data_IF_210760973610
#
_entry.id   IF_210760973610
#
_cell.length_a   1.000
_cell.length_b   1.000
_cell.length_c   1.000
_cell.angle_alpha   90.00
_cell.angle_beta   90.00
_cell.angle_gamma   90.00
#
_symmetry.space_group_name_H-M   'P 1'
#
loop_
_entity.id
_entity.type
_entity.pdbx_description
1 polymer ?
#
# COMPACT_ATOMS: atom_id res chain seq x y z
N UNK A 1 19.56 -9.35 -8.51
CA UNK A 1 18.32 -10.74 -8.98
C UNK A 1 18.96 -12.41 -8.75
N UNK A 2 17.91 -12.61 -8.32
CA UNK A 2 18.33 -14.53 -7.89
C UNK A 2 18.08 -14.98 -9.37
N UNK A 3 19.08 -15.58 -10.03
CA UNK A 3 19.23 -16.36 -11.25
C UNK A 3 17.91 -17.61 -11.02
N UNK A 4 17.53 -17.70 -12.26
CA UNK A 4 16.43 -18.81 -12.44
C UNK A 4 17.23 -19.67 -12.62
N UNK A 5 16.74 -20.68 -11.82
CA UNK A 5 17.59 -22.60 -12.06
C UNK A 5 17.53 -22.79 -13.29
N UNK A 6 18.18 -23.49 -13.53
CA UNK A 6 18.65 -24.31 -14.79
C UNK A 6 17.89 -24.53 -15.93
N UNK A 7 16.96 -25.25 -15.23
CA UNK A 7 15.64 -25.47 -15.31
C UNK A 7 14.91 -24.27 -16.31
N UNK A 8 14.32 -23.42 -15.97
CA UNK A 8 13.70 -22.40 -16.17
C UNK A 8 14.45 -21.14 -17.28
N UNK A 9 15.55 -21.35 -16.69
CA UNK A 9 16.68 -20.88 -17.78
C UNK A 9 16.70 -21.21 -19.22
N UNK A 10 16.83 -22.65 -19.46
CA UNK A 10 16.38 -22.97 -20.59
C UNK A 10 15.42 -23.41 -21.13
N UNK A 11 14.49 -23.17 -20.56
CA UNK A 11 12.88 -23.40 -20.71
C UNK A 11 12.51 -21.51 -21.38
N UNK A 12 13.00 -20.53 -20.81
CA UNK A 12 12.38 -19.23 -21.72
C UNK A 12 13.70 -19.30 -22.79
N UNK A 13 15.15 -19.64 -23.48
CA UNK A 13 15.68 -19.67 -23.80
C UNK A 13 14.96 -20.44 -25.05
N UNK A 14 14.64 -21.38 -24.95
CA UNK A 14 14.03 -22.55 -25.84
C UNK A 14 12.33 -21.58 -26.51
N UNK A 15 11.62 -21.22 -25.58
CA UNK A 15 10.52 -20.61 -25.88
C UNK A 15 11.12 -19.43 -26.69
N UNK A 16 11.29 -18.32 -26.24
CA UNK A 16 12.06 -17.40 -27.39
C UNK A 16 12.46 -17.54 -28.77
N UNK A 17 13.58 -18.55 -28.41
CA UNK A 17 14.21 -19.28 -29.60
C UNK A 17 13.08 -19.88 -30.74
N UNK A 18 12.36 -20.62 -30.43
CA UNK A 18 11.32 -21.51 -30.97
C UNK A 18 10.27 -20.26 -31.11
N UNK A 19 9.93 -19.45 -30.76
CA UNK A 19 8.77 -18.53 -31.15
C UNK A 19 9.27 -17.38 -32.51
N UNK A 20 10.54 -17.02 -31.96
CA UNK A 20 10.81 -16.00 -33.41
C UNK A 20 11.42 -16.66 -34.35
N UNK A 21 11.98 -18.05 -34.76
CA UNK A 21 11.87 -18.77 -35.50
C UNK A 21 10.51 -19.35 -36.37
N UNK A 22 9.89 -19.88 -35.39
CA UNK A 22 8.08 -20.45 -35.76
C UNK A 22 7.51 -18.72 -36.75
N UNK A 23 7.67 -17.85 -36.03
CA UNK A 23 7.20 -17.00 -36.77
C UNK A 23 8.13 -16.11 -38.03
N UNK A 24 9.46 -16.50 -37.91
CA UNK A 24 10.39 -16.05 -39.43
C UNK A 24 9.47 -17.73 -40.27
N UNK A 25 9.75 -18.33 -39.79
CA UNK A 25 9.31 -19.33 -40.80
C UNK A 25 8.12 -19.19 -40.96
N UNK A 26 6.99 -19.40 -40.40
CA UNK A 26 5.81 -18.74 -40.91
C UNK A 26 5.76 -17.81 -41.79
N UNK A 27 5.80 -16.83 -41.62
CA UNK A 27 5.91 -15.39 -42.68
C UNK A 27 6.43 -16.01 -43.87
N UNK A 28 7.28 -17.02 -43.72
CA UNK A 28 8.52 -16.92 -45.11
C UNK A 28 7.27 -18.10 -45.68
N UNK A 29 6.80 -19.58 -45.06
CA UNK A 29 5.78 -20.55 -45.49
C UNK A 29 4.47 -19.73 -45.95
N UNK A 30 4.10 -18.59 -45.44
CA UNK A 30 2.49 -18.48 -46.25
C UNK A 30 2.69 -17.21 -47.08
N UNK A 31 4.21 -16.60 -46.95
CA UNK A 31 4.16 -15.61 -48.30
C UNK A 31 4.04 -16.30 -49.65
N UNK A 32 4.71 -17.66 -50.13
CA UNK A 32 4.43 -18.28 -50.94
C UNK A 32 3.07 -19.11 -51.05
N UNK A 33 1.92 -19.14 -50.73
CA UNK A 33 0.73 -19.62 -50.45
C UNK A 33 -0.14 -18.49 -51.71
N UNK A 34 -0.08 -17.34 -52.07
CA UNK A 34 -0.38 -16.02 -52.53
C UNK A 34 0.12 -15.74 -54.11
N UNK A 35 1.50 -16.64 -54.05
CA UNK A 35 2.41 -16.34 -54.91
C UNK A 35 1.90 -16.54 -56.70
N UNK A 36 1.25 -17.58 -56.61
CA UNK A 36 0.54 -18.47 -58.03
C UNK A 36 -0.69 -17.76 -58.39
N UNK A 37 -1.05 -16.78 -57.54
CA UNK A 37 -2.12 -15.99 -57.62
C UNK A 37 -1.53 -14.56 -58.61
N UNK A 38 -0.85 -14.00 -59.29
CA UNK A 38 -0.02 -13.07 -60.00
C UNK A 38 -1.08 -12.68 -61.42
N UNK A 39 -2.11 -13.28 -61.12
CA UNK A 39 -2.57 -13.16 -62.65
C UNK A 39 -4.28 -12.84 -62.48
N UNK A 40 -5.23 -12.64 -60.98
CA UNK A 40 -6.03 -12.69 -61.15
C UNK A 40 -6.05 -11.12 -59.89
N UNK A 41 -6.76 -10.03 -60.60
CA UNK A 41 -6.89 -8.83 -59.84
C UNK A 41 -8.18 -9.18 -58.44
N UNK A 42 -8.71 -9.91 -58.44
CA UNK A 42 -9.35 -10.58 -57.11
C UNK A 42 -8.92 -11.68 -56.59
N UNK A 43 -7.64 -12.18 -56.08
CA UNK A 43 -7.57 -13.43 -55.41
C UNK A 43 -8.25 -14.57 -56.09
N UNK A 44 -7.72 -15.67 -55.48
CA UNK A 44 -8.71 -17.16 -55.45
C UNK A 44 -9.74 -17.30 -54.16
N UNK A 45 -10.60 -17.81 -54.78
CA UNK A 45 -11.81 -18.12 -53.58
C UNK A 45 -11.36 -19.14 -53.34
N UNK A 46 -11.36 -18.95 -51.45
CA UNK A 46 -11.13 -19.93 -50.64
C UNK A 46 -11.83 -21.56 -51.31
N UNK A 47 -13.10 -21.03 -51.30
CA UNK A 47 -14.54 -22.34 -51.09
C UNK A 47 -15.25 -21.66 -49.67
N UNK A 48 -14.50 -20.85 -49.31
CA UNK A 48 -15.12 -20.48 -47.93
C UNK A 48 -16.44 -19.52 -47.95
N UNK A 49 -18.04 -19.66 -47.35
CA UNK A 49 -18.54 -19.09 -47.49
C UNK A 49 -19.16 -18.43 -46.43
N UNK A 50 -19.54 -17.08 -46.04
CA UNK A 50 -19.66 -16.03 -44.95
C UNK A 50 -21.33 -15.21 -45.25
N UNK A 51 -21.96 -16.33 -44.05
CA UNK A 51 -23.67 -15.74 -44.84
C UNK A 51 -24.17 -15.82 -45.70
N UNK A 52 -24.20 -16.66 -46.36
CA UNK A 52 -24.28 -17.30 -47.95
C UNK A 52 -24.30 -16.50 -49.18
N UNK A 53 -23.55 -15.18 -49.27
CA UNK A 53 -22.75 -14.72 -49.92
C UNK A 53 -21.71 -13.99 -50.25
N UNK A 54 -21.39 -14.36 -48.91
CA UNK A 54 -19.51 -13.41 -48.78
C UNK A 54 -18.61 -14.79 -49.20
N UNK A 55 -17.97 -14.26 -49.89
CA UNK A 55 -17.02 -15.69 -50.34
C UNK A 55 -15.13 -14.61 -49.67
N UNK A 56 -14.51 -15.48 -49.42
CA UNK A 56 -13.17 -15.57 -48.55
C UNK A 56 -12.10 -15.79 -49.88
N UNK A 57 -11.83 -14.78 -49.76
CA UNK A 57 -10.71 -14.29 -51.37
C UNK A 57 -9.12 -14.72 -50.63
N UNK A 58 -8.24 -15.37 -51.29
CA UNK A 58 -6.79 -15.45 -50.83
C UNK A 58 -6.01 -14.92 -51.87
N UNK A 59 -6.05 -13.88 -50.78
CA UNK A 59 -4.95 -12.46 -51.13
C UNK A 59 -3.43 -12.83 -50.49
N UNK A 60 -2.28 -12.29 -51.64
CA UNK A 60 -1.51 -12.59 -50.72
C UNK A 60 -0.96 -10.95 -50.07
N UNK A 61 -0.36 -11.56 -49.21
CA UNK A 61 0.21 -10.55 -48.03
C UNK A 61 0.92 -9.21 -49.15
N UNK A 62 0.57 -8.39 -48.21
CA UNK A 62 1.29 -6.64 -48.65
C UNK A 62 2.78 -6.88 -48.29
N UNK A 63 3.34 -6.70 -49.45
CA UNK A 63 4.73 -6.37 -49.36
C UNK A 63 5.42 -5.25 -47.77
N UNK A 64 4.88 -4.40 -48.31
CA UNK A 64 4.94 -3.36 -46.99
C UNK A 64 5.21 -4.20 -44.94
N UNK A 65 3.63 -4.84 -44.91
CA UNK A 65 3.78 -6.05 -44.13
C UNK A 65 4.75 -6.78 -43.92
N UNK A 66 5.20 -7.81 -44.74
CA UNK A 66 5.66 -8.22 -44.44
C UNK A 66 7.67 -7.76 -44.53
N UNK A 67 7.70 -6.81 -45.18
CA UNK A 67 8.86 -6.48 -44.68
C UNK A 67 9.37 -5.36 -43.36
N UNK A 68 7.85 -5.08 -42.26
CA UNK A 68 7.73 -4.43 -41.53
C UNK A 68 8.20 -6.15 -40.32
N UNK A 69 7.20 -7.20 -40.67
CA UNK A 69 7.53 -7.85 -39.61
C UNK A 69 8.82 -8.29 -39.54
N UNK A 70 9.86 -8.39 -40.21
CA UNK A 70 10.69 -8.91 -41.21
C UNK A 70 12.01 -7.75 -39.85
N UNK A 71 11.47 -6.77 -39.98
CA UNK A 71 11.67 -5.54 -39.33
C UNK A 71 11.72 -5.88 -37.67
N UNK A 72 10.66 -6.26 -37.13
CA UNK A 72 10.13 -6.24 -36.26
C UNK A 72 11.06 -7.49 -35.25
N UNK A 73 11.40 -8.99 -36.17
CA UNK A 73 12.47 -10.21 -35.82
C UNK A 73 13.53 -9.64 -35.76
N UNK A 74 14.04 -8.51 -36.41
CA UNK A 74 15.52 -7.85 -36.52
C UNK A 74 15.84 -7.45 -35.41
N UNK A 75 14.39 -6.08 -35.10
CA UNK A 75 14.75 -5.78 -33.86
C UNK A 75 14.46 -6.55 -32.60
N UNK A 76 13.68 -7.72 -32.69
CA UNK A 76 13.74 -8.26 -31.43
C UNK A 76 15.14 -9.50 -31.08
N UNK A 77 15.73 -9.37 -32.12
CA UNK A 77 17.23 -10.11 -31.85
C UNK A 77 18.01 -9.02 -31.69
N UNK A 78 18.10 -7.95 -32.12
CA UNK A 78 18.76 -6.94 -31.68
C UNK A 78 18.46 -6.28 -30.23
N UNK A 79 16.85 -6.65 -29.90
CA UNK A 79 16.91 -6.24 -28.49
C UNK A 79 17.78 -7.62 -27.28
N UNK A 80 17.36 -8.37 -28.32
CA UNK A 80 17.65 -9.88 -26.81
C UNK A 80 18.98 -9.90 -26.56
N UNK A 81 19.83 -9.05 -27.91
CA UNK A 81 21.44 -9.41 -27.32
C UNK A 81 22.22 -7.95 -26.61
N UNK A 82 20.94 -6.81 -26.65
CA UNK A 82 21.69 -5.71 -25.65
C UNK A 82 20.92 -5.65 -24.20
N UNK A 83 19.85 -5.81 -24.43
CA UNK A 83 19.03 -6.30 -22.89
C UNK A 83 18.62 -7.52 -22.65
N UNK A 84 18.28 -7.69 -21.46
CA UNK A 84 17.87 -8.77 -20.66
C UNK A 84 16.26 -9.86 -21.55
N UNK A 85 16.45 -10.61 -21.67
CA UNK A 85 15.18 -11.67 -22.20
C UNK A 85 15.20 -12.97 -22.36
N UNK A 86 16.62 -13.41 -22.44
CA UNK A 86 17.31 -14.78 -22.97
C UNK A 86 17.74 -15.44 -21.32
N UNK A 87 16.77 -15.72 -20.30
CA UNK A 87 16.99 -16.66 -19.40
C UNK A 87 18.16 -15.70 -18.35
N UNK A 88 18.95 -16.39 -17.35
CA UNK A 88 20.01 -15.33 -16.98
C UNK A 88 21.29 -14.44 -17.86
N UNK A 89 20.78 -14.09 -19.31
CA UNK A 89 21.41 -13.61 -20.47
C UNK A 89 20.95 -12.23 -19.47
N UNK A 90 21.86 -11.60 -19.00
CA UNK A 90 21.49 -10.04 -18.80
C UNK A 90 21.49 -8.85 -20.12
N UNK A 91 22.25 -9.14 -21.08
CA UNK A 91 22.36 -8.38 -22.31
C UNK A 91 24.00 -7.56 -22.14
N UNK A 92 24.04 -7.30 -23.51
CA UNK A 92 25.34 -6.48 -23.20
C UNK A 92 25.71 -5.33 -22.73
N UNK A 93 24.30 -4.79 -22.08
CA UNK A 93 24.23 -3.34 -21.42
C UNK A 93 24.62 -3.85 -19.70
N UNK A 94 23.97 -4.81 -19.81
CA UNK A 94 23.51 -5.35 -18.03
C UNK A 94 22.63 -4.27 -17.55
N UNK A 95 21.91 -3.51 -18.32
CA UNK A 95 20.49 -2.48 -18.00
C UNK A 95 19.82 -3.31 -17.50
N UNK A 96 18.88 -3.81 -15.97
CA UNK A 96 17.99 -4.39 -15.79
C UNK A 96 16.99 -2.76 -14.82
N UNK A 97 16.03 -2.86 -15.30
CA UNK A 97 14.83 -1.86 -14.41
C UNK A 97 15.14 -1.60 -13.30
N UNK A 98 15.49 -2.96 -12.18
CA UNK A 98 15.80 -3.06 -11.15
C UNK A 98 17.13 -2.11 -10.88
N UNK A 99 18.50 -2.77 -11.67
CA UNK A 99 19.32 -1.62 -11.13
C UNK A 99 18.94 -0.13 -12.16
N UNK A 100 18.16 0.32 -12.66
CA UNK A 100 17.87 1.43 -12.94
C UNK A 100 16.90 2.41 -11.78
N UNK A 101 16.23 1.49 -11.04
CA UNK A 101 15.54 1.98 -9.68
C UNK A 101 16.69 1.88 -8.50
N UNK A 102 17.33 0.77 -8.31
CA UNK A 102 17.95 1.06 -7.13
C UNK A 102 19.22 2.34 -7.43
N UNK A 103 20.02 2.32 -8.89
CA UNK A 103 20.73 3.99 -8.87
C UNK A 103 19.78 5.16 -9.08
N UNK A 104 18.49 5.30 -9.18
CA UNK A 104 17.62 6.19 -8.60
C UNK A 104 17.16 6.89 -7.41
N UNK A 105 17.30 5.62 -6.73
CA UNK A 105 16.95 5.52 -5.31
C UNK A 105 18.33 5.93 -4.69
N UNK A 106 19.12 5.40 -5.29
CA UNK A 106 20.62 6.02 -4.15
C UNK A 106 20.94 7.50 -4.72
N UNK A 107 20.33 8.07 -5.75
CA UNK A 107 20.81 9.38 -5.88
C UNK A 107 19.85 10.15 -5.01
N UNK A 108 18.67 9.46 -5.26
CA UNK A 108 17.74 10.26 -4.44
C UNK A 108 17.61 10.17 -2.94
N UNK A 109 18.33 9.30 -2.19
CA UNK A 109 18.53 9.26 -1.01
C UNK A 109 19.42 9.43 -0.58
N UNK A 110 20.94 10.24 -1.67
CA UNK A 110 22.02 11.22 -1.18
C UNK A 110 21.36 12.41 -1.50
N UNK A 111 20.59 13.13 -2.46
CA UNK A 111 19.41 13.85 -2.52
C UNK A 111 19.57 14.80 -0.98
N UNK A 112 18.44 13.63 -0.45
CA UNK A 112 18.04 13.72 0.76
C UNK A 112 18.81 14.43 2.14
N UNK A 113 19.56 13.24 1.72
CA UNK A 113 20.73 13.76 2.98
C UNK A 113 21.05 15.13 2.96
N UNK A 114 21.79 15.33 1.46
CA UNK A 114 22.51 16.86 1.82
C UNK A 114 20.99 17.47 2.51
N UNK A 115 20.24 17.67 2.58
CA UNK A 115 18.75 18.37 3.47
C UNK A 115 19.01 18.18 5.10
N UNK A 116 18.61 16.74 4.93
CA UNK A 116 17.84 15.87 6.19
C UNK A 116 19.18 16.50 7.27
N UNK A 117 20.31 15.91 6.53
CA UNK A 117 21.76 15.75 7.77
C UNK A 117 21.78 17.05 8.92
N UNK A 118 21.80 18.25 8.51
CA UNK A 118 21.31 19.08 9.55
C UNK A 118 20.62 19.09 10.14
N UNK A 119 19.13 18.24 10.20
CA UNK A 119 17.97 18.57 11.17
C UNK A 119 18.27 17.13 11.86
N UNK A 120 18.51 16.30 11.41
CA UNK A 120 18.91 15.27 12.44
C UNK A 120 20.39 15.25 13.59
N UNK A 121 21.18 16.40 13.84
CA UNK A 121 22.26 17.12 14.36
C UNK A 121 21.41 18.26 15.91
N UNK A 122 19.94 18.59 15.16
CA UNK A 122 19.24 19.23 15.48
C UNK A 122 18.43 18.87 17.15
N UNK A 123 18.43 19.82 18.15
CA UNK A 123 17.37 19.02 19.32
C UNK A 123 15.96 19.29 18.89
N UNK A 124 14.70 18.74 19.51
CA UNK A 124 13.63 19.12 19.68
C UNK A 124 13.31 20.30 19.27
N UNK A 125 13.53 21.11 20.09
CA UNK A 125 13.19 22.93 20.58
C UNK A 125 14.01 23.64 19.15
N UNK A 126 15.52 23.16 18.82
CA UNK A 126 15.58 24.02 17.81
C UNK A 126 15.06 23.53 16.34
N UNK A 127 14.54 22.16 16.29
CA UNK A 127 13.45 22.13 15.59
C UNK A 127 12.33 22.63 15.59
N UNK A 128 11.74 22.76 16.35
CA UNK A 128 10.56 23.74 16.27
C UNK A 128 10.69 25.07 16.03
N UNK A 129 11.74 25.71 16.45
CA UNK A 129 12.51 27.25 16.29
C UNK A 129 12.47 27.02 14.73
N UNK A 130 13.07 26.37 14.13
CA UNK A 130 13.05 26.09 12.38
C UNK A 130 12.37 26.14 11.53
N UNK A 131 12.34 27.41 10.67
CA UNK A 131 11.00 27.91 9.78
C UNK A 131 11.31 26.63 8.74
N UNK A 132 12.44 26.43 8.28
CA UNK A 132 12.88 25.57 6.96
C UNK A 132 11.92 24.23 7.57
N UNK A 133 12.43 23.51 8.76
CA UNK A 133 11.80 22.24 9.66
C UNK A 133 10.77 22.32 9.33
N UNK A 134 9.75 23.22 9.79
CA UNK A 134 8.69 23.54 10.24
C UNK A 134 7.69 23.08 8.81
N UNK A 135 8.29 23.66 7.83
CA UNK A 135 8.12 23.66 6.46
C UNK A 135 7.51 22.66 5.88
N UNK A 136 9.34 21.79 5.84
CA UNK A 136 9.34 20.33 5.25
C UNK A 136 8.63 19.36 5.93
N UNK A 137 8.20 19.46 7.61
CA UNK A 137 7.16 18.86 8.77
C UNK A 137 5.87 19.43 7.95
N UNK A 138 5.16 20.17 7.84
CA UNK A 138 4.14 20.95 7.20
C UNK A 138 3.71 19.97 6.27
N UNK A 139 4.42 20.26 4.70
CA UNK A 139 4.31 19.46 3.79
C UNK A 139 4.07 17.46 3.82
N UNK A 140 5.20 16.95 4.88
CA UNK A 140 5.03 15.74 4.91
C UNK A 140 3.85 15.31 6.02
N UNK A 141 3.48 16.69 6.66
CA UNK A 141 2.35 15.60 7.65
C UNK A 141 0.95 15.85 6.67
N UNK A 142 0.91 17.31 5.94
CA UNK A 142 -0.10 17.18 4.44
C UNK A 142 0.03 16.07 3.63
N UNK A 143 1.02 15.29 3.56
CA UNK A 143 1.13 14.39 2.41
C UNK A 143 0.28 12.96 2.97
N UNK A 144 1.07 12.84 4.39
CA UNK A 144 1.44 11.55 5.12
C UNK A 144 -0.19 10.83 5.88
N UNK A 145 -0.24 12.14 6.87
CA UNK A 145 -0.69 12.25 8.01
C UNK A 145 -2.57 12.82 8.25
N UNK A 146 -2.64 14.21 7.21
CA UNK A 146 -3.45 14.88 7.28
C UNK A 146 -4.70 14.13 6.53
N UNK A 147 -4.61 13.42 6.12
CA UNK A 147 -5.60 12.52 5.60
C UNK A 147 -6.32 11.71 6.85
N UNK A 148 -5.64 11.16 7.67
CA UNK A 148 -6.73 10.58 8.85
C UNK A 148 -7.01 11.85 10.27
N UNK A 149 -5.85 12.47 10.18
CA UNK A 149 -5.77 13.09 11.54
C UNK A 149 -6.19 14.69 11.15
N UNK A 150 -6.67 15.19 10.06
CA UNK A 150 -6.93 16.95 9.44
C UNK A 150 -5.67 17.40 9.23
N UNK A 151 -5.64 18.39 8.59
CA UNK A 151 -4.77 19.28 7.97
C UNK A 151 -4.35 20.16 8.90
N UNK A 152 -5.40 20.20 10.08
CA UNK A 152 -4.95 21.40 11.36
C UNK A 152 -4.09 20.63 12.78
N UNK A 153 -4.60 18.80 12.40
CA UNK A 153 -4.02 18.09 13.23
C UNK A 153 -5.60 17.92 14.48
N UNK A 154 -6.16 18.13 14.21
CA UNK A 154 -7.55 18.40 15.64
C UNK A 154 -7.79 16.55 15.42
N UNK A 155 -7.66 15.97 14.43
CA UNK A 155 -8.57 14.87 14.18
C UNK A 155 -9.31 14.77 13.83
N UNK A 156 -9.94 13.07 13.63
CA UNK A 156 -11.32 12.94 12.24
C UNK A 156 -12.11 12.03 13.66
N UNK A 157 -13.21 11.56 12.85
CA UNK A 157 -13.98 10.45 13.41
C UNK A 157 -12.71 9.14 13.24
N UNK A 158 -12.65 8.79 14.49
CA UNK A 158 -11.81 7.39 14.98
C UNK A 158 -10.61 7.70 14.63
N UNK A 159 -9.78 8.99 14.52
CA UNK A 159 -8.45 9.10 14.65
C UNK A 159 -8.59 10.45 15.40
N UNK A 160 -7.43 10.44 16.43
CA UNK A 160 -7.19 11.51 17.58
C UNK A 160 -6.67 12.71 17.28
N UNK A 161 -6.84 13.59 18.07
CA UNK A 161 -6.50 14.70 17.84
C UNK A 161 -4.76 14.94 18.51
N UNK A 162 -3.74 15.14 17.44
CA UNK A 162 -2.55 15.07 18.09
C UNK A 162 -2.17 17.20 18.22
N UNK A 163 -3.15 17.95 18.68
CA UNK A 163 -3.19 19.05 19.20
C UNK A 163 -3.14 19.16 20.56
N UNK A 164 -4.16 18.51 21.00
CA UNK A 164 -4.80 18.78 22.35
C UNK A 164 -3.66 17.97 23.76
N UNK A 165 -4.04 17.85 24.65
CA UNK A 165 -3.01 17.43 25.95
C UNK A 165 -3.40 15.86 26.21
N UNK A 166 -4.36 14.96 25.47
CA UNK A 166 -4.66 13.45 25.61
C UNK A 166 -3.99 12.65 24.19
N UNK A 167 -2.48 12.32 25.00
CA UNK A 167 -2.03 11.22 24.83
C UNK A 167 -1.98 10.11 25.10
N UNK A 168 -2.35 9.05 24.72
CA UNK A 168 -1.95 7.63 24.86
C UNK A 168 -0.91 7.06 25.24
N UNK A 169 0.36 7.56 24.58
CA UNK A 169 1.80 6.82 24.60
C UNK A 169 2.58 8.00 25.54
N UNK A 170 2.08 9.32 25.32
CA UNK A 170 3.14 10.42 25.79
C UNK A 170 3.22 11.28 24.60
N UNK A 171 4.07 12.71 25.41
CA UNK A 171 3.64 13.64 24.25
C UNK A 171 5.13 14.16 24.29
N UNK A 172 6.55 13.22 24.33
CA UNK A 172 7.66 13.52 24.33
C UNK A 172 8.41 13.52 22.97
N UNK A 173 8.62 14.29 22.44
CA UNK A 173 9.67 13.72 21.39
C UNK A 173 9.80 11.85 20.82
N UNK A 174 10.24 11.97 22.02
CA UNK A 174 11.22 10.28 22.17
C UNK A 174 9.69 9.19 21.89
N UNK A 175 8.75 9.45 22.69
CA UNK A 175 7.55 8.63 22.58
C UNK A 175 6.89 9.18 21.04
N UNK A 176 6.67 10.07 20.45
CA UNK A 176 5.70 10.73 19.15
C UNK A 176 6.70 10.05 18.28
N UNK A 177 8.13 10.01 18.36
CA UNK A 177 9.46 9.49 16.98
C UNK A 177 9.10 7.68 17.25
N UNK A 178 8.91 7.39 18.47
CA UNK A 178 8.73 5.75 18.85
C UNK A 178 7.31 5.58 17.76
N UNK A 179 6.28 6.02 18.12
CA UNK A 179 5.03 6.29 18.04
C UNK A 179 4.79 6.15 15.88
N UNK A 180 5.29 7.23 15.57
CA UNK A 180 5.51 7.18 13.95
C UNK A 180 6.72 6.06 13.36
N UNK A 181 7.67 5.57 14.01
CA UNK A 181 8.62 4.78 13.60
C UNK A 181 8.07 3.06 13.47
N UNK A 182 7.75 3.08 14.68
CA UNK A 182 7.52 1.56 14.68
C UNK A 182 5.71 1.44 14.87
N UNK A 183 5.09 2.42 15.13
CA UNK A 183 3.85 1.78 15.32
C UNK A 183 3.25 2.01 16.63
N UNK A 184 2.45 1.78 17.14
CA UNK A 184 2.27 1.58 18.45
C UNK A 184 0.58 0.74 18.38
N UNK A 185 0.60 -0.44 19.06
CA UNK A 185 -0.26 -1.52 19.43
C UNK A 185 -0.87 -1.91 20.39
N UNK A 186 -2.36 -1.16 21.17
CA UNK A 186 -2.60 -1.60 22.41
C UNK A 186 -3.79 -2.76 22.30
N UNK A 187 -4.06 -3.50 23.59
CA UNK A 187 -4.85 -4.60 23.37
C UNK A 187 -5.49 -4.98 24.81
N UNK A 188 -7.27 -4.34 24.28
CA UNK A 188 -7.88 -4.47 25.74
C UNK A 188 -8.72 -5.97 25.45
N UNK A 189 -8.38 -6.76 26.87
CA UNK A 189 -8.74 -7.92 26.70
C UNK A 189 -10.46 -7.96 27.39
N UNK A 190 -11.52 -9.05 26.76
CA UNK A 190 -12.77 -8.93 26.60
C UNK A 190 -13.41 -9.04 27.85
N UNK A 191 -13.98 -8.78 28.42
CA UNK A 191 -14.33 -8.56 30.03
C UNK A 191 -15.63 -9.68 30.47
N UNK A 192 -16.15 -9.57 28.88
CA UNK A 192 -18.36 -9.87 28.75
C UNK A 192 -18.15 -11.46 29.69
N UNK A 193 -17.27 -11.83 29.72
CA UNK A 193 -17.71 -13.83 30.56
C UNK A 193 -17.34 -13.28 31.81
N UNK A 194 -16.61 -12.50 32.11
CA UNK A 194 -16.12 -12.52 33.85
C UNK A 194 -17.40 -11.80 34.21
N UNK A 195 -17.78 -10.55 33.54
CA UNK A 195 -18.60 -9.43 34.02
C UNK A 195 -20.18 -9.64 33.99
N UNK A 196 -20.55 -10.42 33.02
CA UNK A 196 -21.99 -11.10 32.58
C UNK A 196 -22.56 -9.32 31.90
N UNK A 197 -23.82 -9.86 30.99
CA UNK A 197 -24.24 -8.92 30.75
C UNK A 197 -24.39 -7.59 31.72
N UNK A 198 -25.08 -7.83 32.88
CA UNK A 198 -25.09 -6.91 33.77
C UNK A 198 -24.30 -6.16 34.45
N UNK A 199 -23.00 -6.81 34.70
CA UNK A 199 -21.72 -6.28 35.35
C UNK A 199 -21.40 -5.26 33.99
N UNK A 200 -21.41 -5.63 32.46
CA UNK A 200 -20.82 -4.78 31.75
C UNK A 200 -21.67 -3.34 31.55
N UNK A 201 -22.91 -3.46 31.83
CA UNK A 201 -23.79 -2.21 31.52
C UNK A 201 -23.41 -1.27 32.59
N UNK A 202 -23.53 -2.13 34.06
CA UNK A 202 -22.63 -1.42 34.94
C UNK A 202 -21.79 -0.39 35.04
N UNK A 203 -20.41 -1.26 34.57
CA UNK A 203 -18.98 -0.98 33.98
C UNK A 203 -19.50 0.49 33.48
N UNK A 204 -20.54 0.56 32.07
CA UNK A 204 -20.82 1.14 31.15
C UNK A 204 -20.85 2.74 32.12
N UNK A 205 -21.93 2.32 32.68
CA UNK A 205 -22.78 3.33 33.34
C UNK A 205 -22.11 4.29 34.53
N UNK A 206 -20.68 3.43 34.74
CA UNK A 206 -19.93 4.20 35.52
C UNK A 206 -18.92 5.13 34.68
N UNK A 207 -18.28 4.13 33.34
CA UNK A 207 -17.26 5.08 32.19
C UNK A 207 -18.46 5.94 31.68
N UNK A 208 -19.28 6.37 31.61
CA UNK A 208 -20.15 7.82 31.35
C UNK A 208 -20.21 8.67 32.03
N UNK A 209 -20.77 8.39 33.06
CA UNK A 209 -20.46 8.93 34.32
C UNK A 209 -18.73 10.18 34.99
N UNK A 210 -18.00 9.24 34.53
CA UNK A 210 -16.31 9.42 34.46
C UNK A 210 -15.91 10.81 33.46
N UNK A 211 -16.87 10.30 32.22
CA UNK A 211 -16.62 11.49 31.72
C UNK A 211 -17.08 12.11 31.35
N UNK A 212 -18.09 12.91 32.19
CA UNK A 212 -19.45 13.58 32.57
C UNK A 212 -20.80 13.55 31.85
N UNK A 213 -20.70 12.39 31.29
CA UNK A 213 -21.73 12.05 30.49
C UNK A 213 -23.15 11.66 31.97
N UNK A 214 -23.94 11.93 31.27
CA UNK A 214 -25.23 11.14 31.98
C UNK A 214 -25.51 9.91 31.61
N UNK A 215 -25.30 9.04 33.18
CA UNK A 215 -25.55 7.77 33.61
C UNK A 215 -26.78 7.45 34.62
N UNK A 216 -27.22 6.50 34.38
CA UNK A 216 -27.99 5.82 36.15
C UNK A 216 -27.31 5.56 36.98
N UNK A 217 -27.55 6.24 38.15
CA UNK A 217 -26.78 6.02 39.38
C UNK A 217 -26.11 5.31 40.09
N UNK A 218 -27.56 4.66 39.69
CA UNK A 218 -27.56 2.94 40.77
C UNK A 218 -26.38 1.96 39.90
N UNK A 219 -26.69 2.08 38.24
CA UNK A 219 -25.91 1.65 37.61
C UNK A 219 -24.44 1.91 37.77
N UNK A 220 -24.22 2.98 37.59
CA UNK A 220 -23.04 3.07 37.91
C UNK A 220 -21.86 3.33 39.57
N UNK A 221 -22.87 3.65 40.44
CA UNK A 221 -22.43 2.47 41.97
C UNK A 221 -22.03 1.37 41.84
N UNK A 222 -22.56 0.81 41.57
CA UNK A 222 -22.70 -0.89 41.31
C UNK A 222 -21.04 -1.13 39.86
N UNK A 223 -20.94 -0.44 38.67
CA UNK A 223 -19.99 -0.35 37.80
C UNK A 223 -18.55 0.08 38.64
N UNK A 224 -18.82 1.03 39.61
CA UNK A 224 -17.47 1.65 40.33
C UNK A 224 -17.06 0.39 41.24
N UNK A 225 -17.58 -0.75 41.64
CA UNK A 225 -16.52 -1.86 42.29
C UNK A 225 -16.10 -2.38 41.25
N UNK A 226 -16.96 -2.51 39.92
CA UNK A 226 -16.06 -4.03 38.98
C UNK A 226 -15.18 -2.77 38.20
N UNK A 227 -15.24 -1.48 38.20
CA UNK A 227 -13.65 -0.61 37.46
C UNK A 227 -13.00 -1.27 38.46
N UNK A 228 -12.92 -0.67 39.67
CA UNK A 228 -12.10 -0.61 40.90
C UNK A 228 -11.19 -2.01 40.98
N UNK A 229 -12.09 -3.12 40.71
CA UNK A 229 -11.35 -4.29 40.68
C UNK A 229 -10.70 -4.98 39.59
N UNK A 230 -10.77 -4.54 38.31
CA UNK A 230 -10.93 -5.28 37.26
C UNK A 230 -10.35 -4.19 35.81
N UNK A 231 -10.79 -3.17 36.16
CA UNK A 231 -10.20 -1.71 34.96
C UNK A 231 -8.91 -0.80 35.41
N UNK A 232 -9.37 -0.83 36.62
CA UNK A 232 -8.29 0.37 37.36
C UNK A 232 -7.03 0.48 36.97
N UNK A 233 -6.60 -1.08 36.73
CA UNK A 233 -5.03 -1.64 36.60
C UNK A 233 -4.41 -1.32 35.33
N UNK A 234 -5.26 -0.60 34.29
CA UNK A 234 -4.41 0.00 33.01
C UNK A 234 -5.66 1.26 32.92
N UNK A 235 -6.26 1.53 33.73
CA UNK A 235 -7.16 2.59 33.14
C UNK A 235 -7.13 4.03 34.20
N UNK A 236 -6.27 3.34 35.37
CA UNK A 236 -5.59 4.24 36.66
C UNK A 236 -7.60 4.37 36.96
N UNK A 237 -7.29 4.64 38.79
CA UNK A 237 -8.30 4.74 39.39
C UNK A 237 -8.92 5.88 39.28
N UNK A 238 -9.07 6.80 38.34
CA UNK A 238 -8.97 7.79 37.83
C UNK A 238 -9.98 7.88 36.73
N UNK A 239 -9.88 7.29 35.87
CA UNK A 239 -9.87 6.16 34.52
C UNK A 239 -9.06 7.67 33.46
N UNK A 240 -8.15 8.24 33.86
CA UNK A 240 -6.90 8.96 32.76
C UNK A 240 -5.87 8.38 32.24
N UNK A 241 -5.96 6.56 32.38
CA UNK A 241 -5.66 5.75 31.65
C UNK A 241 -3.62 5.87 32.36
N UNK A 242 -3.11 4.92 31.55
CA UNK A 242 -1.81 4.66 31.37
C UNK A 242 -0.71 4.77 30.21
N UNK A 243 0.06 5.62 29.75
CA UNK A 243 0.52 5.88 29.10
C UNK A 243 1.68 4.92 28.72
N UNK A 244 2.05 4.38 29.93
CA UNK A 244 3.00 2.91 29.53
C UNK A 244 2.52 2.04 28.75
N UNK A 245 1.09 1.62 28.94
CA UNK A 245 0.37 0.65 28.82
C UNK A 245 -0.56 1.45 27.30
N UNK A 246 -0.52 2.14 27.00
CA UNK A 246 -1.64 3.23 26.17
C UNK A 246 -2.86 2.85 26.12
N UNK A 247 -3.47 2.93 27.44
CA UNK A 247 -4.76 2.57 27.96
C UNK A 247 -5.25 4.31 27.44
N UNK A 248 -6.56 4.29 27.48
CA UNK A 248 -7.66 4.85 26.98
C UNK A 248 -7.71 6.18 28.43
N UNK A 249 -7.81 7.21 28.08
CA UNK A 249 -8.38 8.05 28.98
C UNK A 249 -9.80 7.90 28.71
N UNK A 250 -11.09 7.94 29.98
CA UNK A 250 -12.35 8.07 30.14
C UNK A 250 -12.93 8.90 30.62
N UNK A 251 -11.73 10.42 30.69
CA UNK A 251 -12.43 11.76 31.30
C UNK A 251 -12.33 12.73 30.59
N UNK A 252 -11.57 12.61 29.01
CA UNK A 252 -11.74 13.85 28.18
C UNK A 252 -12.49 13.41 27.09
N UNK A 253 -13.60 13.86 26.23
CA UNK A 253 -14.00 14.00 25.56
C UNK A 253 -12.97 13.41 24.03
N UNK A 254 -12.58 12.32 23.68
CA UNK A 254 -12.08 12.05 22.48
C UNK A 254 -12.77 12.22 21.12
N UNK A 255 -12.49 12.34 20.23
CA UNK A 255 -13.27 12.50 18.79
C UNK A 255 -14.19 11.18 18.52
N UNK A 256 -13.26 10.22 18.99
CA UNK A 256 -14.16 8.97 19.46
C UNK A 256 -15.12 8.47 19.79
N UNK A 257 -15.27 9.72 21.47
CA UNK A 257 -16.65 9.66 22.17
C UNK A 257 -18.07 10.39 21.49
N UNK A 258 -17.60 11.13 20.89
CA UNK A 258 -18.68 12.13 19.96
C UNK A 258 -19.40 11.00 19.06
N UNK A 259 -19.42 9.73 19.15
CA UNK A 259 -20.01 8.62 18.84
C UNK A 259 -20.67 7.70 19.71
N UNK A 260 -21.94 8.09 20.25
CA UNK A 260 -22.86 7.79 21.87
C UNK A 260 -22.60 6.51 21.71
N UNK A 261 -21.81 5.60 20.73
CA UNK A 261 -22.30 3.74 20.75
C UNK A 261 -20.88 3.09 20.19
N UNK A 262 -19.90 3.86 19.93
CA UNK A 262 -18.28 2.88 20.01
C UNK A 262 -17.81 1.99 21.41
N UNK A 263 -18.61 3.05 22.67
CA UNK A 263 -17.86 2.19 23.89
C UNK A 263 -18.52 1.36 24.44
N UNK A 264 -19.32 1.29 23.98
CA UNK A 264 -20.64 0.04 24.28
C UNK A 264 -20.33 -1.00 22.99
N UNK A 265 -19.78 -0.86 21.78
CA UNK A 265 -20.01 -1.88 21.16
C UNK A 265 -18.84 -2.65 21.06
N UNK A 266 -17.24 -2.13 21.39
CA UNK A 266 -16.14 -2.79 21.98
C UNK A 266 -16.37 -3.36 23.08
N UNK A 267 -17.06 -3.00 24.07
CA UNK A 267 -17.60 -4.04 25.39
C UNK A 267 -18.62 -5.48 24.79
N UNK A 268 -19.22 -5.21 24.08
CA UNK A 268 -20.48 -6.37 23.73
C UNK A 268 -19.60 -7.20 22.81
N UNK A 269 -19.29 -7.11 21.54
CA UNK A 269 -17.95 -7.88 21.14
C UNK A 269 -16.82 -8.67 21.60
#
# INVERSE_FOLDING_TARGET
MENLNTFWNWWVIIIVVVSILGCWWLLHWTKGVGDDAEHHEDGEDTGHVWDETIHELNSPLPRWWLHLFNITIVFALVYLAFFPGLGNFAGKLGWTQENQYEAEMAAAEAAQEQVFSRFREMTPDQLIADTEANEIGGRLFGNNCAMCHGSDGRGAKSFPNLTDNDWLYGNSFEQVMVSITAGRQGVMTPFGAVLGEDGVRNVVAYVQQLSGQKADPEMADAGKAHFQTICMACHGMDGKGNQALGCLLYTSPSPRDKQFHLVCRLLLE
#
